data_IF_376755905581
#
_entry.id   IF_376755905581
#
_cell.length_a   1.000
_cell.length_b   1.000
_cell.length_c   1.000
_cell.angle_alpha   90.00
_cell.angle_beta   90.00
_cell.angle_gamma   90.00
#
_symmetry.space_group_name_H-M   'P 1'
#
loop_
_entity.id
_entity.type
_entity.pdbx_description
1 polymer ?
#
# COMPACT_ATOMS: atom_id res chain seq x y z
N UNK A 1 10.68 -11.35 16.93
CA UNK A 1 10.32 -10.57 15.51
C UNK A 1 9.49 -11.54 14.57
N UNK A 2 8.37 -11.31 13.79
CA UNK A 2 8.35 -12.37 12.89
C UNK A 2 7.39 -10.99 11.74
N UNK A 3 7.95 -11.98 10.76
CA UNK A 3 7.55 -10.36 9.61
C UNK A 3 6.30 -10.83 9.41
N UNK A 4 5.32 -9.99 8.80
CA UNK A 4 3.91 -10.02 8.11
C UNK A 4 4.11 -10.63 6.44
N UNK A 5 3.77 -11.87 6.90
CA UNK A 5 4.16 -12.66 5.02
C UNK A 5 2.54 -11.72 4.58
N UNK A 6 2.62 -10.65 4.00
CA UNK A 6 1.54 -10.80 2.64
C UNK A 6 1.39 -12.18 1.68
N UNK A 7 -0.18 -12.32 1.55
CA UNK A 7 -0.39 -13.33 0.91
C UNK A 7 0.73 -13.47 -0.73
N UNK A 8 1.72 -13.88 -0.54
CA UNK A 8 2.49 -14.82 -1.53
C UNK A 8 2.31 -15.22 -3.03
N UNK A 9 1.51 -14.40 -3.86
CA UNK A 9 0.79 -14.90 -5.47
C UNK A 9 2.03 -15.19 -6.03
N UNK A 10 2.78 -16.86 -6.36
CA UNK A 10 4.13 -16.64 -6.54
C UNK A 10 3.54 -17.23 -8.47
N UNK A 11 3.77 -15.89 -8.87
CA UNK A 11 3.73 -16.61 -10.37
C UNK A 11 5.13 -16.62 -10.63
N UNK A 12 5.18 -17.86 -11.31
CA UNK A 12 6.96 -18.16 -12.10
C UNK A 12 6.82 -17.58 -13.17
N UNK A 13 7.80 -16.47 -13.69
CA UNK A 13 7.75 -15.78 -14.82
C UNK A 13 9.27 -15.62 -15.27
N UNK A 14 9.75 -16.81 -15.85
CA UNK A 14 11.12 -16.46 -16.56
C UNK A 14 10.82 -15.53 -17.98
N UNK A 15 11.72 -14.70 -17.94
CA UNK A 15 11.70 -13.84 -19.55
C UNK A 15 12.98 -12.79 -18.77
N UNK A 16 14.54 -12.86 -19.18
CA UNK A 16 15.10 -11.67 -19.12
C UNK A 16 14.78 -10.42 -19.32
N UNK A 17 14.27 -9.84 -18.34
CA UNK A 17 14.24 -7.68 -19.15
C UNK A 17 15.46 -7.72 -18.42
N UNK A 18 16.06 -7.10 -19.35
CA UNK A 18 16.99 -6.16 -19.30
C UNK A 18 17.10 -4.85 -18.28
N UNK A 19 17.48 -5.48 -16.79
CA UNK A 19 17.69 -4.11 -15.62
C UNK A 19 18.51 -3.36 -16.47
N UNK A 20 17.30 -2.00 -16.59
CA UNK A 20 18.31 -0.91 -16.71
C UNK A 20 19.05 -0.36 -15.58
N UNK A 21 20.27 -0.31 -15.71
CA UNK A 21 21.13 0.53 -14.76
C UNK A 21 20.97 1.96 -14.68
N UNK A 22 20.49 2.50 -13.73
CA UNK A 22 19.89 3.96 -13.30
C UNK A 22 20.75 4.95 -14.39
N UNK A 23 20.38 6.10 -15.01
CA UNK A 23 20.96 6.29 -15.58
C UNK A 23 20.16 8.03 -15.80
N UNK A 24 19.64 8.86 -14.46
CA UNK A 24 19.70 10.14 -14.82
C UNK A 24 19.36 10.35 -13.09
N UNK A 25 19.77 11.84 -12.44
CA UNK A 25 20.22 11.88 -11.30
C UNK A 25 19.40 11.03 -10.12
N UNK A 26 19.64 10.61 -9.64
CA UNK A 26 18.53 9.79 -8.21
C UNK A 26 17.84 8.80 -9.09
N UNK A 27 17.94 8.39 -9.88
CA UNK A 27 16.98 7.22 -10.44
C UNK A 27 17.25 5.62 -9.31
N UNK A 28 16.16 5.21 -8.58
CA UNK A 28 16.37 3.77 -8.26
C UNK A 28 15.65 2.66 -8.81
N UNK A 29 15.40 1.87 -8.16
CA UNK A 29 14.38 1.05 -9.03
C UNK A 29 13.26 1.48 -9.94
N UNK A 30 13.13 0.31 -11.30
CA UNK A 30 12.23 0.81 -11.99
C UNK A 30 12.57 0.96 -13.46
N UNK A 31 11.57 1.03 -14.37
CA UNK A 31 11.69 1.51 -15.87
C UNK A 31 11.36 2.33 -16.44
N UNK A 32 12.14 2.80 -17.39
CA UNK A 32 12.11 3.34 -18.76
C UNK A 32 10.91 3.50 -19.88
N UNK A 33 9.60 4.18 -19.57
CA UNK A 33 8.57 3.98 -20.82
C UNK A 33 9.05 4.95 -22.16
N UNK A 34 8.80 4.24 -22.93
CA UNK A 34 8.48 4.89 -24.66
C UNK A 34 7.58 4.81 -24.94
N UNK A 35 7.06 5.72 -25.60
CA UNK A 35 7.41 7.06 -25.45
C UNK A 35 7.73 8.41 -24.78
N UNK A 36 7.99 9.27 -24.03
CA UNK A 36 7.75 9.89 -23.11
C UNK A 36 6.35 10.96 -23.75
N UNK A 37 5.88 11.50 -22.26
CA UNK A 37 5.10 12.21 -22.83
C UNK A 37 5.01 13.67 -23.17
N UNK A 38 4.58 14.54 -24.37
CA UNK A 38 4.91 15.34 -24.46
C UNK A 38 4.44 17.01 -24.01
N UNK A 39 5.22 17.23 -23.80
CA UNK A 39 5.09 19.53 -23.24
C UNK A 39 5.62 20.18 -23.66
N UNK A 40 5.62 21.37 -23.28
CA UNK A 40 7.03 22.12 -23.65
C UNK A 40 8.09 22.26 -23.06
N UNK A 41 9.08 22.55 -24.05
CA UNK A 41 10.04 22.10 -23.80
C UNK A 41 11.26 20.34 -23.04
N UNK A 42 9.85 20.04 -23.03
CA UNK A 42 10.24 18.15 -23.29
C UNK A 42 10.80 17.68 -23.99
N UNK A 43 12.43 17.68 -24.04
CA UNK A 43 13.28 16.21 -25.28
C UNK A 43 13.50 15.16 -24.79
N UNK A 44 13.16 14.58 -24.02
CA UNK A 44 13.38 12.77 -23.24
C UNK A 44 12.83 11.87 -24.05
N UNK A 45 13.34 11.37 -24.69
CA UNK A 45 13.15 9.80 -25.80
C UNK A 45 11.97 9.30 -24.94
N UNK A 46 12.14 9.15 -23.29
CA UNK A 46 11.49 8.65 -22.80
C UNK A 46 10.96 8.30 -21.04
N UNK A 47 10.10 8.59 -20.07
CA UNK A 47 9.44 8.93 -18.74
C UNK A 47 10.09 7.66 -18.32
N UNK A 48 10.75 8.13 -16.73
CA UNK A 48 10.97 7.07 -15.52
C UNK A 48 9.73 6.99 -14.94
N UNK A 49 9.79 5.68 -14.95
CA UNK A 49 8.80 5.25 -13.67
C UNK A 49 9.34 4.14 -12.50
N UNK A 50 9.45 4.97 -11.31
CA UNK A 50 10.08 4.15 -10.22
C UNK A 50 9.88 5.05 -8.88
N UNK A 51 11.23 4.29 -8.66
CA UNK A 51 11.78 4.93 -7.51
C UNK A 51 13.00 6.04 -8.23
N UNK A 52 13.30 6.46 -6.79
CA UNK A 52 14.22 7.59 -6.65
C UNK A 52 15.46 7.68 -5.36
N UNK A 53 16.23 7.44 -5.18
CA UNK A 53 17.34 7.37 -4.19
C UNK A 53 17.45 8.77 -3.55
N UNK A 54 16.59 9.07 -2.49
CA UNK A 54 17.13 10.89 -1.58
C UNK A 54 18.64 10.65 -1.05
N UNK A 55 18.17 11.75 -0.57
CA UNK A 55 19.63 12.43 0.05
C UNK A 55 19.54 11.63 1.66
N UNK A 56 19.07 10.55 1.91
CA UNK A 56 19.29 9.92 3.73
C UNK A 56 19.56 8.21 2.98
N UNK A 57 19.16 8.38 1.72
CA UNK A 57 19.67 6.93 0.66
C UNK A 57 18.43 5.98 0.72
N UNK A 58 17.02 6.63 1.43
CA UNK A 58 16.32 6.12 1.19
C UNK A 58 15.73 5.88 -0.46
N UNK A 59 14.83 4.99 -0.87
CA UNK A 59 13.96 5.03 -1.99
C UNK A 59 12.24 5.53 -1.95
N UNK A 60 12.01 6.19 -2.73
CA UNK A 60 10.92 6.89 -2.76
C UNK A 60 10.08 7.23 -4.18
N UNK A 61 8.78 7.16 -3.91
CA UNK A 61 8.47 7.28 -5.13
C UNK A 61 7.90 8.81 -5.31
N UNK A 62 7.94 9.61 -6.45
CA UNK A 62 7.49 10.76 -6.84
C UNK A 62 6.11 11.05 -7.63
N UNK A 63 5.46 12.16 -6.72
CA UNK A 63 4.31 12.41 -6.95
C UNK A 63 3.81 13.58 -7.88
N UNK A 64 4.55 14.13 -8.77
CA UNK A 64 4.30 15.13 -9.15
C UNK A 64 5.21 15.29 -10.65
N UNK A 65 4.78 14.45 -11.30
CA UNK A 65 5.02 14.37 -12.78
C UNK A 65 5.33 15.74 -13.80
N UNK A 66 6.40 15.44 -14.58
CA UNK A 66 7.17 16.50 -15.05
C UNK A 66 8.11 17.73 -14.43
N UNK A 67 7.95 17.63 -12.89
CA UNK A 67 9.23 18.10 -12.25
C UNK A 67 10.07 17.69 -12.10
N UNK A 68 11.02 18.35 -11.66
CA UNK A 68 12.67 18.00 -12.08
C UNK A 68 12.79 16.69 -10.95
N UNK A 69 13.36 15.39 -11.22
CA UNK A 69 13.70 14.44 -10.45
C UNK A 69 14.49 14.90 -8.92
N UNK A 70 14.26 14.36 -7.74
CA UNK A 70 14.67 14.41 -6.81
C UNK A 70 15.97 13.61 -6.93
N UNK A 71 17.60 14.24 -6.45
CA UNK A 71 18.69 13.04 -6.41
C UNK A 71 19.04 13.66 -4.57
N UNK A 72 20.10 12.73 -4.64
CA UNK A 72 20.97 12.70 -3.00
C UNK A 72 21.33 13.73 -2.64
N UNK A 73 21.52 14.73 -4.16
CA UNK A 73 21.63 15.79 -3.69
C UNK A 73 20.32 17.28 -3.05
N UNK A 74 19.32 16.93 -3.41
CA UNK A 74 17.86 17.59 -2.82
C UNK A 74 18.07 17.45 -1.23
N UNK A 75 17.68 18.81 -0.89
CA UNK A 75 17.34 19.16 0.24
C UNK A 75 15.75 19.41 0.52
N UNK A 76 15.66 18.63 1.85
CA UNK A 76 13.88 18.53 1.78
C UNK A 76 13.70 19.62 3.16
N UNK A 77 12.67 20.02 3.48
CA UNK A 77 11.55 20.26 4.79
C UNK A 77 11.39 19.06 5.42
N UNK A 78 11.53 19.64 6.95
CA UNK A 78 11.35 18.84 8.04
C UNK A 78 10.57 17.61 8.42
N UNK A 79 9.06 18.37 8.14
CA UNK A 79 7.89 18.15 8.24
C UNK A 79 7.40 17.32 6.95
N UNK A 80 7.08 16.44 7.06
CA UNK A 80 6.30 15.62 5.71
C UNK A 80 4.63 16.37 5.93
N UNK A 81 4.42 17.09 4.80
CA UNK A 81 2.82 17.11 4.53
C UNK A 81 1.94 16.15 4.42
N UNK A 82 0.92 16.37 4.36
CA UNK A 82 -0.66 15.58 3.54
C UNK A 82 -0.46 15.84 2.27
N UNK A 83 -0.55 14.10 1.47
CA UNK A 83 -0.70 13.93 -0.23
C UNK A 83 -1.52 15.03 -0.91
N UNK A 84 -0.93 15.87 -1.96
CA UNK A 84 -1.86 16.99 -2.39
C UNK A 84 -1.98 15.98 -3.67
N UNK A 85 -2.44 16.37 -4.91
CA UNK A 85 -2.26 16.45 -6.10
C UNK A 85 -1.27 17.28 -6.24
N UNK A 86 -0.99 17.58 -7.48
CA UNK A 86 0.07 18.03 -8.37
C UNK A 86 0.10 19.71 -7.96
N UNK A 87 -0.77 20.18 -8.23
CA UNK A 87 -1.22 21.35 -8.29
C UNK A 87 -1.83 21.91 -6.59
N UNK A 88 -1.42 21.09 -5.99
CA UNK A 88 -2.21 21.33 -4.02
C UNK A 88 -3.40 20.93 -3.45
N UNK A 89 -4.19 20.96 -4.64
CA UNK A 89 -5.48 20.51 -4.14
C UNK A 89 -5.65 19.19 -3.90
N UNK A 90 -6.75 18.84 -2.88
CA UNK A 90 -6.86 17.56 -1.49
C UNK A 90 -7.14 16.38 -2.24
N UNK A 91 -6.21 15.28 -1.94
CA UNK A 91 -7.33 14.43 -2.07
C UNK A 91 -7.86 13.69 -1.43
N UNK A 92 -8.75 12.77 -1.91
CA UNK A 92 -9.46 12.39 -0.73
C UNK A 92 -9.15 11.31 0.70
N UNK A 93 -9.84 11.28 1.64
CA UNK A 93 -8.73 10.05 2.49
C UNK A 93 -8.96 8.69 1.64
N UNK A 94 -9.76 8.31 0.91
CA UNK A 94 -9.90 7.04 0.64
C UNK A 94 -8.85 6.78 -0.83
N UNK A 95 -8.89 7.92 -1.52
CA UNK A 95 -7.50 7.91 -2.18
C UNK A 95 -6.09 7.73 -1.47
N UNK A 96 -6.25 8.67 -0.45
CA UNK A 96 -4.85 8.10 0.44
C UNK A 96 -4.74 6.63 0.88
N UNK A 97 -5.82 6.12 1.60
CA UNK A 97 -5.79 4.68 1.76
C UNK A 97 -5.29 4.06 0.28
N UNK A 98 -5.82 3.71 -0.60
CA UNK A 98 -5.53 3.54 -1.56
C UNK A 98 -4.17 3.28 -1.89
N UNK A 99 -3.56 4.54 -2.03
CA UNK A 99 -2.20 5.37 -2.19
C UNK A 99 -1.23 4.57 -1.08
N UNK A 100 -1.77 4.09 0.10
CA UNK A 100 -1.23 3.20 0.96
C UNK A 100 -0.91 1.86 0.93
N UNK A 101 -1.86 1.06 -0.30
CA UNK A 101 -2.14 -0.43 -0.43
C UNK A 101 -0.83 -0.42 -1.14
N UNK A 102 -0.89 0.58 -2.12
CA UNK A 102 -0.07 0.08 -3.52
C UNK A 102 1.70 0.16 -2.89
N UNK A 103 1.75 1.04 -2.01
CA UNK A 103 3.26 1.96 -1.72
C UNK A 103 3.79 0.66 -0.23
N UNK A 104 2.90 -0.32 0.25
CA UNK A 104 3.30 -1.31 1.44
C UNK A 104 3.19 -2.63 0.59
N UNK A 105 2.84 -2.47 -1.01
CA UNK A 105 2.95 -3.69 -1.59
C UNK A 105 4.22 -2.80 -2.36
N UNK A 106 4.86 -2.35 -2.95
CA UNK A 106 5.83 -1.73 -3.74
C UNK A 106 7.16 -1.52 -2.45
N UNK A 107 6.81 -1.60 -1.33
CA UNK A 107 8.06 -1.91 -0.61
C UNK A 107 8.34 -3.21 -0.03
N UNK A 108 7.06 -4.17 0.00
CA UNK A 108 7.10 -5.87 -0.17
C UNK A 108 7.86 -6.29 -1.51
N UNK A 109 8.07 -5.48 -2.60
CA UNK A 109 8.76 -5.78 -3.81
C UNK A 109 10.03 -4.38 -4.41
N UNK A 110 10.48 -4.54 -3.29
CA UNK A 110 11.58 -2.95 -3.58
C UNK A 110 12.51 -3.09 -4.42
N UNK A 111 13.01 -4.49 -4.57
CA UNK A 111 13.91 -4.74 -5.68
C UNK A 111 13.32 -4.82 -6.93
N UNK A 112 11.91 -5.14 -7.20
CA UNK A 112 11.01 -4.93 -8.63
C UNK A 112 11.20 -3.91 -9.14
N UNK A 113 11.77 -3.96 -10.29
CA UNK A 113 11.47 -2.74 -11.66
C UNK A 113 9.97 -2.66 -12.37
N UNK A 114 9.27 -3.60 -12.06
CA UNK A 114 8.10 -4.07 -12.49
C UNK A 114 7.22 -3.15 -11.34
N UNK A 115 7.33 -3.70 -9.75
CA UNK A 115 6.99 -3.28 -9.32
C UNK A 115 7.05 -1.74 -8.73
N UNK A 116 8.11 -1.31 -8.78
CA UNK A 116 8.43 -0.49 -8.54
C UNK A 116 7.82 0.99 -9.81
N UNK A 117 7.79 0.42 -11.25
CA UNK A 117 7.03 1.21 -12.21
C UNK A 117 5.55 1.09 -11.96
N UNK A 118 5.18 -0.13 -11.76
CA UNK A 118 3.14 -0.11 -11.72
C UNK A 118 3.01 0.92 -10.35
N UNK A 119 3.76 1.26 -9.11
CA UNK A 119 3.59 1.65 -8.42
C UNK A 119 3.43 3.59 -8.89
N UNK A 120 4.52 3.66 -9.40
CA UNK A 120 4.57 4.83 -9.97
C UNK A 120 3.92 5.81 -10.97
N UNK A 121 3.26 4.66 -11.80
CA UNK A 121 2.45 4.88 -12.76
C UNK A 121 0.42 5.23 -11.87
N UNK A 122 0.66 4.54 -11.20
CA UNK A 122 -0.52 4.74 -9.67
C UNK A 122 -0.16 5.70 -9.44
N UNK A 123 0.55 6.48 -8.48
CA UNK A 123 1.00 7.57 -8.24
C UNK A 123 0.65 8.60 -8.84
N UNK A 124 1.30 8.93 -9.92
CA UNK A 124 1.13 9.73 -10.80
C UNK A 124 -0.04 10.08 -11.56
N UNK A 125 -1.02 9.11 -11.73
CA UNK A 125 -2.01 8.51 -12.15
C UNK A 125 -3.23 9.66 -10.93
N UNK A 126 -2.51 9.36 -10.09
CA UNK A 126 -3.62 9.95 -8.48
C UNK A 126 -3.47 10.98 -8.37
N UNK A 127 -1.97 11.75 -8.42
CA UNK A 127 -1.48 13.41 -8.59
C UNK A 127 -1.35 13.86 -9.29
N UNK A 128 -1.38 13.29 -10.55
CA UNK A 128 -1.19 14.08 -12.07
C UNK A 128 -2.60 14.59 -12.65
N UNK A 129 -3.29 13.25 -12.92
CA UNK A 129 -4.21 13.52 -13.73
C UNK A 129 -5.74 14.80 -13.72
N UNK A 130 -5.26 14.91 -12.69
CA UNK A 130 -6.82 16.02 -12.21
C UNK A 130 -6.83 17.18 -13.36
N UNK A 131 -6.01 17.64 -14.25
CA UNK A 131 -5.81 17.75 -15.26
C UNK A 131 -5.64 16.70 -16.83
N UNK A 132 -5.93 17.41 -18.06
CA UNK A 132 -5.73 16.66 -19.41
C UNK A 132 -3.98 17.03 -19.52
N UNK A 133 -3.82 15.84 -20.22
CA UNK A 133 -2.16 16.46 -20.83
C UNK A 133 -2.75 16.80 -21.78
N UNK A 134 -1.36 18.04 -21.97
CA UNK A 134 -1.32 19.18 -23.34
C UNK A 134 0.08 19.06 -23.51
N UNK A 135 -0.08 19.28 -24.84
CA UNK A 135 1.52 19.09 -25.45
C UNK A 135 1.94 20.97 -25.36
N UNK A 136 1.08 21.72 -25.43
CA UNK A 136 1.19 22.78 -25.34
C UNK A 136 1.37 23.72 -24.04
N UNK A 137 1.37 23.03 -22.98
CA UNK A 137 1.18 23.32 -21.33
C UNK A 137 2.76 22.90 -21.01
N UNK A 138 3.66 23.95 -20.25
CA UNK A 138 4.83 23.46 -19.26
C UNK A 138 4.54 22.64 -18.53
N UNK A 139 5.74 22.58 -17.66
CA UNK A 139 6.30 21.45 -16.86
C UNK A 139 5.29 21.66 -15.75
N UNK A 140 4.65 22.82 -15.15
CA UNK A 140 4.49 22.63 -14.27
C UNK A 140 2.45 22.84 -14.48
N UNK A 141 1.81 22.53 -15.61
CA UNK A 141 0.86 23.12 -16.07
C UNK A 141 0.21 21.07 -16.32
N UNK A 142 0.85 21.01 -17.15
CA UNK A 142 0.89 19.27 -17.79
C UNK A 142 -0.08 18.22 -16.73
N UNK A 143 -0.58 18.06 -17.18
CA UNK A 143 -1.13 16.95 -16.75
C UNK A 143 -0.56 15.08 -16.79
N UNK A 144 -0.58 14.49 -16.01
CA UNK A 144 0.01 13.01 -16.37
C UNK A 144 -0.89 12.10 -17.07
N UNK A 145 -0.47 11.73 -18.17
CA UNK A 145 -1.77 10.84 -19.57
C UNK A 145 -1.62 9.42 -18.67
N UNK A 146 -1.99 9.12 -17.87
CA UNK A 146 -2.60 7.44 -17.51
C UNK A 146 -2.14 6.52 -18.44
N UNK A 147 -3.14 7.13 -20.06
CA UNK A 147 -3.04 6.09 -20.75
C UNK A 147 -2.15 5.85 -21.65
N UNK A 148 -1.45 7.07 -21.96
CA UNK A 148 0.13 7.05 -22.48
C UNK A 148 1.02 5.71 -22.15
N UNK A 149 1.12 5.80 -20.42
CA UNK A 149 2.39 5.58 -19.68
C UNK A 149 1.24 3.52 -19.34
N UNK A 150 0.08 3.94 -19.14
CA UNK A 150 -0.35 2.34 -19.26
C UNK A 150 0.32 1.61 -20.43
N UNK A 151 -0.04 2.03 -21.65
CA UNK A 151 0.24 1.48 -22.88
C UNK A 151 1.34 1.27 -23.00
N UNK A 152 2.36 1.79 -22.81
CA UNK A 152 3.67 2.05 -23.45
C UNK A 152 4.46 0.89 -22.16
N UNK A 153 3.55 0.64 -20.85
CA UNK A 153 4.48 -0.42 -20.16
C UNK A 153 4.00 -1.67 -20.66
N UNK A 154 5.42 -2.52 -20.24
CA UNK A 154 5.19 -4.18 -20.63
C UNK A 154 3.57 -5.04 -19.70
N UNK A 155 3.96 -5.99 -20.65
CA UNK A 155 2.51 -6.91 -20.52
C UNK A 155 2.26 -7.15 -18.42
N UNK A 156 3.58 -7.62 -18.22
CA UNK A 156 3.93 -7.64 -16.84
C UNK A 156 3.11 -6.64 -15.52
N UNK A 157 3.91 -5.23 -16.08
CA UNK A 157 4.02 -4.51 -15.69
C UNK A 157 2.00 -3.69 -15.82
N UNK A 158 1.39 -3.67 -16.84
CA UNK A 158 -0.11 -3.72 -16.60
C UNK A 158 -0.75 -4.44 -15.73
N UNK A 159 -0.88 -5.65 -15.83
CA UNK A 159 -1.07 -6.54 -14.64
C UNK A 159 -0.93 -6.13 -13.43
N UNK A 160 0.39 -5.60 -12.68
CA UNK A 160 0.69 -5.06 -11.49
C UNK A 160 0.20 -4.16 -11.14
N UNK A 161 -0.38 -3.46 -12.62
CA UNK A 161 -1.10 -1.70 -12.45
C UNK A 161 -2.49 -2.49 -11.99
N UNK A 162 -3.37 -3.25 -12.73
CA UNK A 162 -4.80 -3.51 -12.49
C UNK A 162 -4.45 -4.12 -11.29
N UNK A 163 -4.17 -5.24 -11.13
CA UNK A 163 -4.09 -5.82 -9.84
C UNK A 163 -4.05 -5.00 -8.62
N UNK A 164 -3.04 -3.96 -8.51
CA UNK A 164 -2.40 -2.87 -7.30
C UNK A 164 -3.86 -1.96 -7.44
N UNK A 165 -4.62 -1.66 -8.93
CA UNK A 165 -5.88 -0.72 -8.85
C UNK A 165 -6.89 -1.75 -7.84
N UNK A 166 -6.98 -2.90 -8.30
CA UNK A 166 -8.33 -3.82 -7.44
C UNK A 166 -7.79 -3.45 -5.98
N UNK A 167 -6.51 -3.93 -5.70
CA UNK A 167 -6.16 -4.02 -4.81
C UNK A 167 -6.66 -2.77 -3.22
N UNK A 168 -5.73 -1.65 -3.84
CA UNK A 168 -6.20 -0.53 -3.57
C UNK A 168 -7.88 -0.05 -3.03
N UNK A 169 -8.78 -0.35 -4.27
CA UNK A 169 -10.29 -0.18 -4.11
C UNK A 169 -10.83 -1.11 -2.96
N UNK A 170 -10.15 -2.53 -2.77
CA UNK A 170 -10.81 -3.98 -1.88
C UNK A 170 -10.46 -3.67 -0.75
N UNK A 171 -8.81 -3.28 -0.63
CA UNK A 171 -8.23 -3.78 0.70
C UNK A 171 -7.80 -2.24 1.36
N UNK A 172 -7.94 -1.34 0.89
CA UNK A 172 -8.17 0.03 1.73
C UNK A 172 -8.61 -0.35 3.15
N UNK A 173 -7.88 0.76 3.94
CA UNK A 173 -7.98 0.70 5.64
C UNK A 173 -9.15 2.12 5.19
N UNK A 174 -9.52 1.91 6.61
CA UNK A 174 -9.51 1.76 8.48
C UNK A 174 -10.29 -0.04 8.05
N UNK A 175 -9.55 -0.78 8.60
CA UNK A 175 -9.99 -2.19 8.65
C UNK A 175 -10.44 -2.30 10.07
N UNK A 176 -11.73 -3.48 10.07
CA UNK A 176 -11.93 -3.65 11.37
C UNK A 176 -11.74 -5.10 11.84
N UNK A 177 -11.68 -5.57 13.25
CA UNK A 177 -11.66 -6.91 13.71
C UNK A 177 -12.80 -6.68 14.36
N UNK A 178 -13.38 -8.21 14.34
CA UNK A 178 -14.36 -8.66 15.00
C UNK A 178 -14.25 -9.90 15.73
N UNK A 179 -14.58 -9.62 17.16
CA UNK A 179 -14.62 -11.02 17.95
C UNK A 179 -15.65 -11.76 18.31
N UNK A 180 -16.74 -12.31 18.02
CA UNK A 180 -17.45 -12.92 18.72
C UNK A 180 -17.86 -14.19 19.45
N UNK A 181 -18.25 -14.19 20.28
CA UNK A 181 -18.31 -15.48 21.04
C UNK A 181 -19.43 -16.65 20.44
N UNK A 182 -18.93 -17.84 21.06
CA UNK A 182 -20.66 -18.80 20.80
C UNK A 182 -21.66 -18.10 21.23
N UNK A 183 -22.65 -19.25 20.98
CA UNK A 183 -23.90 -18.73 21.58
C UNK A 183 -24.39 -19.96 22.62
N UNK A 184 -24.66 -18.93 23.45
CA UNK A 184 -24.84 -19.92 25.09
C UNK A 184 -23.80 -19.85 25.99
N UNK A 185 -24.26 -20.68 27.18
CA UNK A 185 -23.02 -20.24 28.35
C UNK A 185 -21.86 -21.18 27.83
N UNK A 186 -20.89 -20.38 28.64
CA UNK A 186 -18.95 -21.39 28.59
C UNK A 186 -19.42 -22.17 29.60
N UNK A 187 -18.74 -23.56 29.33
CA UNK A 187 -18.84 -24.65 30.19
C UNK A 187 -17.16 -24.55 30.43
N UNK A 188 -17.05 -24.89 32.05
CA UNK A 188 -15.42 -25.03 32.29
C UNK A 188 -15.00 -26.39 32.05
N UNK A 189 -13.50 -26.11 31.15
CA UNK A 189 -13.01 -27.61 30.61
C UNK A 189 -13.27 -28.24 29.40
N UNK A 190 -14.34 -27.51 28.73
CA UNK A 190 -15.15 -27.56 27.42
C UNK A 190 -14.84 -26.67 26.73
N UNK A 191 -14.09 -26.76 24.88
CA UNK A 191 -14.24 -26.17 24.33
C UNK A 191 -14.95 -25.95 23.56
N UNK A 192 -15.25 -24.45 22.98
CA UNK A 192 -15.80 -23.19 22.61
C UNK A 192 -15.19 -22.91 21.61
N UNK A 193 -16.31 -23.45 20.40
CA UNK A 193 -15.56 -21.91 19.02
C UNK A 193 -16.05 -20.68 19.03
N UNK A 194 -15.02 -19.91 19.20
CA UNK A 194 -15.13 -18.72 18.86
C UNK A 194 -14.68 -17.91 17.41
N UNK A 195 -15.30 -16.79 16.51
CA UNK A 195 -15.41 -16.57 15.56
C UNK A 195 -14.47 -15.16 15.28
N UNK A 196 -13.64 -14.91 14.79
CA UNK A 196 -12.70 -14.04 14.90
C UNK A 196 -13.08 -13.39 13.12
N UNK A 197 -13.30 -12.44 13.11
CA UNK A 197 -13.47 -11.14 11.68
C UNK A 197 -12.40 -10.47 11.03
N UNK A 198 -12.01 -10.29 9.96
CA UNK A 198 -10.82 -9.06 9.64
C UNK A 198 -12.24 -8.39 8.21
N UNK A 199 -12.43 -7.42 7.98
CA UNK A 199 -13.00 -7.11 7.32
C UNK A 199 -12.48 -5.57 6.64
N UNK A 200 -12.20 -4.82 5.37
CA UNK A 200 -11.67 -4.12 5.45
C UNK A 200 -12.67 -2.31 5.32
N UNK A 201 -12.29 -1.21 4.89
CA UNK A 201 -13.43 0.15 5.16
C UNK A 201 -14.85 -0.60 4.28
N UNK A 202 -14.34 -1.06 3.18
CA UNK A 202 -15.68 -1.47 2.31
C UNK A 202 -16.50 -2.55 3.00
N UNK A 203 -16.37 -3.49 4.03
CA UNK A 203 -17.07 -4.13 4.81
C UNK A 203 -16.24 -5.46 3.87
N UNK A 204 -15.44 -5.71 2.76
CA UNK A 204 -14.93 -6.80 2.23
C UNK A 204 -14.14 -7.75 3.09
N UNK A 205 -14.21 -8.92 2.83
CA UNK A 205 -14.16 -10.05 3.97
C UNK A 205 -12.50 -10.09 3.69
N UNK A 206 -11.36 -9.91 4.48
CA UNK A 206 -9.91 -9.97 4.19
C UNK A 206 -8.98 -10.98 4.10
N UNK A 207 -8.97 -12.09 3.43
CA UNK A 207 -8.46 -13.64 3.17
C UNK A 207 -6.90 -13.60 3.81
N UNK A 208 -6.87 -14.82 4.49
CA UNK A 208 -5.44 -15.24 4.48
C UNK A 208 -4.54 -14.29 5.81
N UNK A 209 -5.38 -13.45 6.09
CA UNK A 209 -4.89 -12.32 7.37
C UNK A 209 -4.45 -13.32 8.74
N UNK A 210 -2.96 -12.90 8.85
CA UNK A 210 -2.17 -13.74 10.16
C UNK A 210 -3.31 -13.09 11.31
N UNK A 211 -3.54 -13.73 12.45
CA UNK A 211 -4.25 -12.78 13.63
C UNK A 211 -3.16 -13.05 14.72
N UNK A 212 -3.08 -12.57 15.85
CA UNK A 212 -2.72 -12.48 17.24
C UNK A 212 -3.77 -12.81 17.78
N UNK A 213 -4.01 -14.18 18.69
CA UNK A 213 -5.31 -14.01 19.59
C UNK A 213 -4.76 -14.11 21.00
N UNK A 214 -5.42 -13.59 22.04
CA UNK A 214 -4.91 -13.60 23.58
C UNK A 214 -6.57 -13.77 23.82
N UNK A 215 -6.14 -14.79 24.72
CA UNK A 215 -7.29 -15.48 25.83
C UNK A 215 -6.65 -15.53 27.38
N UNK A 216 -7.69 -14.94 28.15
CA UNK A 216 -7.82 -14.58 29.64
C UNK A 216 -9.18 -15.54 30.16
N UNK A 217 -8.66 -15.98 30.91
CA UNK A 217 -9.61 -16.69 31.89
C UNK A 217 -10.14 -18.57 31.30
N UNK A 218 -9.27 -18.88 30.22
CA UNK A 218 -9.30 -20.09 29.20
C UNK A 218 -7.80 -19.89 28.52
N UNK A 219 -7.91 -20.97 27.83
CA UNK A 219 -6.52 -21.19 27.05
C UNK A 219 -7.27 -21.55 25.41
N UNK A 220 -6.15 -20.86 24.41
CA UNK A 220 -6.96 -20.91 23.46
C UNK A 220 -5.38 -20.99 22.37
N UNK A 221 -5.71 -21.29 20.53
CA UNK A 221 -4.54 -20.60 20.02
C UNK A 221 -4.08 -19.30 19.99
N UNK A 222 -2.69 -19.45 19.73
CA UNK A 222 -1.91 -17.52 20.05
C UNK A 222 -2.40 -17.32 18.58
N UNK A 223 -2.50 -18.16 17.39
CA UNK A 223 -2.03 -17.61 16.35
C UNK A 223 -3.63 -17.95 15.26
N UNK A 224 -3.66 -16.70 14.60
CA UNK A 224 -4.70 -18.15 13.59
C UNK A 224 -4.75 -17.02 12.46
N UNK A 225 -5.39 -17.79 11.29
CA UNK A 225 -5.81 -17.01 9.84
C UNK A 225 -6.85 -16.52 9.34
N UNK A 226 -7.31 -15.91 8.88
CA UNK A 226 -8.57 -16.16 8.19
C UNK A 226 -8.93 -16.48 6.93
N UNK A 227 -9.98 -17.33 6.63
CA UNK A 227 -10.31 -17.83 5.29
C UNK A 227 -11.19 -16.79 4.50
N UNK A 228 -11.35 -17.88 3.27
CA UNK A 228 -11.71 -16.98 2.25
C UNK A 228 -12.44 -15.91 2.33
N UNK A 229 -13.46 -16.40 3.34
CA UNK A 229 -14.80 -15.19 4.01
C UNK A 229 -14.47 -14.25 4.84
N UNK A 230 -12.78 -14.08 5.34
CA UNK A 230 -12.48 -13.19 6.02
C UNK A 230 -12.71 -13.18 7.52
N UNK A 231 -12.93 -14.75 7.60
CA UNK A 231 -13.08 -14.60 9.29
C UNK A 231 -12.30 -16.59 9.28
N UNK A 232 -12.42 -16.62 10.80
CA UNK A 232 -11.39 -18.07 11.02
C UNK A 232 -12.19 -18.40 12.63
N UNK A 233 -12.34 -19.50 12.94
CA UNK A 233 -12.96 -19.65 13.96
C UNK A 233 -11.93 -20.66 15.28
N UNK A 234 -11.80 -20.19 16.16
CA UNK A 234 -10.96 -20.71 17.15
C UNK A 234 -11.44 -21.62 18.39
N UNK A 235 -10.68 -22.73 18.78
CA UNK A 235 -11.71 -23.33 20.06
C UNK A 235 -10.16 -22.72 21.49
N UNK A 236 -11.61 -22.17 21.85
CA UNK A 236 -11.34 -21.91 23.59
C UNK A 236 -11.77 -22.30 24.82
N UNK A 237 -11.38 -22.76 25.67
CA UNK A 237 -11.58 -23.89 26.93
C UNK A 237 -11.51 -22.97 27.84
N UNK A 238 -12.40 -22.27 28.42
CA UNK A 238 -12.62 -22.08 30.07
C UNK A 238 -11.74 -22.88 30.95
N UNK A 239 -11.19 -21.92 31.91
CA UNK A 239 -10.26 -22.53 33.06
C UNK A 239 -11.11 -23.40 33.72
N UNK A 240 -12.86 -22.67 34.44
CA UNK A 240 -13.37 -23.20 35.38
C UNK A 240 -14.85 -22.59 34.79
N UNK A 241 -15.90 -23.40 35.53
CA UNK A 241 -17.21 -23.35 35.17
C UNK A 241 -17.78 -21.84 35.81
N UNK A 242 -18.69 -21.17 35.03
CA UNK A 242 -18.62 -19.68 35.26
C UNK A 242 -17.76 -18.53 35.28
N UNK A 243 -16.59 -19.03 34.78
CA UNK A 243 -15.50 -18.07 34.95
C UNK A 243 -15.79 -17.33 33.62
N UNK A 244 -15.29 -15.57 33.65
CA UNK A 244 -15.63 -15.09 32.20
C UNK A 244 -14.04 -15.17 31.54
N UNK A 245 -14.58 -15.48 30.12
CA UNK A 245 -13.56 -15.68 29.17
C UNK A 245 -13.34 -14.69 28.32
N UNK A 246 -12.14 -14.06 27.98
CA UNK A 246 -12.12 -12.71 27.08
C UNK A 246 -11.27 -13.38 26.32
N UNK A 247 -11.73 -13.43 24.44
CA UNK A 247 -10.58 -13.17 23.74
C UNK A 247 -10.26 -11.78 23.05
N UNK A 248 -9.41 -11.86 22.36
CA UNK A 248 -9.05 -10.29 21.62
C UNK A 248 -8.09 -11.29 20.56
N UNK A 249 -8.41 -10.58 19.23
CA UNK A 249 -7.71 -10.74 18.05
C UNK A 249 -7.25 -9.42 17.84
N UNK A 250 -5.84 -9.43 17.53
CA UNK A 250 -5.17 -8.23 16.90
C UNK A 250 -4.78 -8.25 15.21
N UNK A 251 -4.01 -7.65 14.35
CA UNK A 251 -3.85 -7.77 13.08
C UNK A 251 -3.15 -6.84 12.89
N UNK A 252 -2.17 -6.48 11.92
CA UNK A 252 -1.34 -5.37 10.70
C UNK A 252 -2.40 -4.86 9.73
N UNK A 253 -2.67 -3.87 9.22
CA UNK A 253 -3.52 -3.62 8.02
C UNK A 253 -2.55 -2.31 8.11
N UNK A 254 -2.98 -2.20 6.42
CA UNK A 254 -2.73 -1.00 5.61
C UNK A 254 -2.68 0.40 6.53
N UNK A 255 -1.81 1.08 6.52
CA UNK A 255 -2.45 2.89 6.47
C UNK A 255 -3.27 3.21 6.22
N UNK A 256 -3.83 4.48 6.74
CA UNK A 256 -4.77 5.06 6.19
C UNK A 256 -4.63 6.40 5.44
N UNK A 257 -3.55 6.19 6.13
CA UNK A 257 -3.37 7.75 4.95
C UNK A 257 -1.62 8.00 4.60
N UNK A 258 -1.19 8.90 3.98
CA UNK A 258 -0.01 8.87 2.86
C UNK A 258 0.50 10.36 2.96
N UNK A 259 1.52 10.45 3.33
CA UNK A 259 2.04 11.52 3.80
C UNK A 259 3.76 11.86 2.72
N UNK A 260 3.91 13.02 2.11
CA UNK A 260 4.83 13.25 1.16
C UNK A 260 6.02 14.43 1.78
N UNK A 261 7.03 14.43 1.47
CA UNK A 261 8.48 15.44 1.55
C UNK A 261 8.48 16.29 0.68
N UNK A 262 8.57 17.41 1.33
CA UNK A 262 8.60 19.04 0.32
C UNK A 262 10.38 19.24 0.37
N UNK A 263 10.39 19.34 -1.34
CA UNK A 263 12.05 19.65 -1.31
C UNK A 263 12.08 20.93 -1.05
N UNK A 264 12.94 21.58 -1.03
CA UNK A 264 13.72 22.60 -0.42
C UNK A 264 13.45 23.66 -1.82
N UNK A 265 13.67 23.01 -2.95
CA UNK A 265 13.73 23.97 -4.26
C UNK A 265 12.23 23.64 -4.94
N UNK A 266 11.45 24.41 -5.07
CA UNK A 266 9.99 24.23 -5.83
C UNK A 266 9.86 23.75 -7.44
N UNK A 267 10.81 23.40 -7.98
CA UNK A 267 11.11 22.79 -9.13
C UNK A 267 11.21 21.23 -8.93
N UNK A 268 11.42 20.90 -8.16
CA UNK A 268 12.00 19.53 -7.95
C UNK A 268 10.61 18.70 -7.22
N UNK A 269 10.40 17.02 -7.77
CA UNK A 269 9.02 16.59 -7.49
C UNK A 269 9.20 16.34 -5.99
N UNK A 270 7.98 16.54 -5.34
CA UNK A 270 7.49 16.14 -3.75
C UNK A 270 7.55 14.30 -3.79
N UNK A 271 8.22 13.80 -2.77
CA UNK A 271 8.11 12.70 -2.87
C UNK A 271 7.47 11.56 -1.45
N UNK A 272 6.67 10.53 -1.52
CA UNK A 272 5.93 10.08 -0.83
C UNK A 272 6.81 9.41 0.24
N UNK A 273 6.29 9.66 1.46
CA UNK A 273 6.56 8.85 2.36
C UNK A 273 5.81 7.32 2.66
N UNK A 274 6.59 6.68 2.46
CA UNK A 274 5.67 4.55 2.81
C UNK A 274 5.20 5.07 4.39
N UNK A 275 3.93 4.61 4.04
CA UNK A 275 3.34 5.18 5.43
C UNK A 275 3.91 3.22 6.67
N UNK A 276 3.79 3.92 7.76
CA UNK A 276 4.12 2.24 8.83
C UNK A 276 2.26 1.93 8.65
N UNK A 277 2.34 -0.12 8.10
CA UNK A 277 0.88 -0.33 8.81
C UNK A 277 0.42 -0.07 10.04
N UNK A 278 -0.70 -0.09 10.12
CA UNK A 278 -1.55 -0.13 11.52
C UNK A 278 -1.94 -1.09 12.71
N UNK A 279 -1.71 -1.32 13.50
CA UNK A 279 -2.70 -2.37 14.38
C UNK A 279 -3.65 -2.45 14.68
N UNK A 280 -4.92 -2.63 13.96
CA UNK A 280 -6.20 -2.78 14.52
C UNK A 280 -6.38 -4.32 15.31
N UNK A 281 -7.14 -4.36 16.71
CA UNK A 281 -7.59 -5.04 17.13
C UNK A 281 -9.12 -4.79 18.13
N UNK A 282 -9.66 -5.97 18.16
CA UNK A 282 -11.09 -6.17 18.89
C UNK A 282 -11.04 -7.39 20.48
N UNK A 283 -11.78 -7.00 21.13
CA UNK A 283 -11.85 -8.09 22.44
C UNK A 283 -13.13 -7.83 22.77
N UNK A 284 -13.79 -9.19 23.32
CA UNK A 284 -15.03 -9.64 23.91
C UNK A 284 -14.89 -10.49 24.98
N UNK A 285 -16.00 -10.28 26.23
CA UNK A 285 -16.13 -11.27 26.96
C UNK A 285 -17.33 -12.06 27.28
N UNK A 286 -17.25 -13.11 27.52
CA UNK A 286 -18.48 -13.75 27.80
C UNK A 286 -18.17 -15.23 28.73
N UNK A 287 -19.26 -15.74 29.21
CA UNK A 287 -19.37 -16.46 30.49
C UNK A 287 -20.25 -17.69 29.93
#
# INVERSE_FOLDING_TARGET
MVAAVVAVVTMAAGSAALGGVASAAGEGTGLWLQPSQPYVGNRAAADWEGTYVLSDGSKAWCVQFALNNPSTATGWLPDPVVLTDKWGGPLSPEDRARAAVWLEAGRAHAESPEWSAAVAILLHQLTGSQRPPDAGAGFREVGYDYGLHYRAAPGPVRKIVDDLRAAGDRLRGPWTVAVAPPSGELRGGQSAPWTLRVASATGDPVPGQALTVAVSGGTGPAQASTGPDGAVTVPVTPGTAGSTVEVSASTTAPATDVRMRVPAQDTVQRAVVVPQPTRVRAATRAR
#
